data_IF_354276611461
#
_entry.id   IF_354276611461
#
_cell.length_a   1.000
_cell.length_b   1.000
_cell.length_c   1.000
_cell.angle_alpha   90.00
_cell.angle_beta   90.00
_cell.angle_gamma   90.00
#
_symmetry.space_group_name_H-M   'P 1'
#
loop_
_entity.id
_entity.type
_entity.pdbx_description
1 polymer ?
#
# COMPACT_ATOMS: atom_id res chain seq x y z
N UNK A 1 -19.06 9.41 13.41
CA UNK A 1 -18.61 8.42 12.52
C UNK A 1 -17.57 8.23 12.16
N UNK A 2 -17.00 6.75 12.76
CA UNK A 2 -15.76 6.59 12.20
C UNK A 2 -15.81 5.69 10.86
N UNK A 3 -15.29 6.71 9.64
CA UNK A 3 -14.95 6.38 8.53
C UNK A 3 -14.02 5.21 8.94
N UNK A 4 -14.51 4.25 7.96
CA UNK A 4 -13.67 2.70 7.89
C UNK A 4 -13.10 3.17 6.43
N UNK A 5 -12.02 3.43 6.47
CA UNK A 5 -11.23 3.51 5.81
C UNK A 5 -11.02 1.90 5.07
N UNK A 6 -10.74 2.62 3.63
CA UNK A 6 -10.12 1.01 2.89
C UNK A 6 -8.26 0.70 3.37
N UNK A 7 -7.89 -0.29 2.92
CA UNK A 7 -6.73 -0.85 2.93
C UNK A 7 -5.55 0.13 2.40
N UNK A 8 -6.44 0.09 1.59
CA UNK A 8 -5.92 1.49 0.05
C UNK A 8 -5.76 3.02 0.58
N UNK A 9 -6.90 3.65 1.44
CA UNK A 9 -6.93 4.72 1.76
C UNK A 9 -6.10 4.79 2.84
N UNK A 10 -5.95 3.84 3.87
CA UNK A 10 -4.90 3.59 4.83
C UNK A 10 -3.37 3.31 4.75
N UNK A 11 -2.85 3.35 3.62
CA UNK A 11 -1.76 2.91 2.75
C UNK A 11 -1.62 4.39 2.20
N UNK A 12 -1.98 5.11 1.80
CA UNK A 12 -1.80 6.22 1.16
C UNK A 12 -1.90 7.48 1.83
N UNK A 13 -2.67 7.46 3.07
CA UNK A 13 -2.31 8.17 4.02
C UNK A 13 -1.37 7.94 5.11
N UNK A 14 -0.83 7.04 5.16
CA UNK A 14 0.17 6.54 5.61
C UNK A 14 1.21 7.06 5.11
N UNK A 15 1.69 6.48 3.80
CA UNK A 15 3.10 7.37 2.88
C UNK A 15 3.06 8.84 2.83
N UNK A 16 1.92 9.45 3.09
CA UNK A 16 1.81 10.94 3.99
C UNK A 16 2.92 11.70 4.69
N UNK A 17 3.08 10.32 5.65
CA UNK A 17 4.30 10.94 6.33
C UNK A 17 5.77 9.99 5.81
N UNK A 18 6.28 11.27 6.25
CA UNK A 18 7.76 10.86 5.85
C UNK A 18 8.60 10.16 6.22
N UNK A 19 8.28 9.51 7.34
CA UNK A 19 9.21 8.55 8.31
C UNK A 19 8.17 7.20 7.80
N UNK A 20 7.01 7.34 7.36
CA UNK A 20 6.64 5.91 6.68
C UNK A 20 7.58 5.79 5.72
N UNK A 21 6.72 6.22 4.35
CA UNK A 21 7.09 6.72 3.31
C UNK A 21 8.67 6.11 3.08
N UNK A 22 9.84 6.49 4.05
CA UNK A 22 11.17 6.06 4.27
C UNK A 22 11.34 4.46 4.55
N UNK A 23 10.68 4.12 5.55
CA UNK A 23 10.65 2.91 5.89
C UNK A 23 10.34 1.82 4.69
N UNK A 24 9.06 2.47 3.96
CA UNK A 24 8.08 1.85 3.09
C UNK A 24 9.30 1.76 1.96
N UNK A 25 10.19 2.66 1.84
CA UNK A 25 11.07 2.15 0.71
C UNK A 25 12.10 1.30 1.04
N UNK A 26 12.78 1.23 2.04
CA UNK A 26 13.96 0.42 2.71
C UNK A 26 13.39 -0.92 2.75
N UNK A 27 11.79 -1.25 2.72
CA UNK A 27 10.93 -2.15 2.74
C UNK A 27 11.05 -3.02 0.98
N UNK A 28 10.89 -2.14 0.66
CA UNK A 28 11.04 -2.20 -1.17
C UNK A 28 12.23 -2.93 -1.41
N UNK A 29 13.54 -2.40 -1.06
CA UNK A 29 14.91 -2.91 -0.97
C UNK A 29 15.46 -4.25 -0.32
N UNK A 30 15.02 -4.23 0.88
CA UNK A 30 15.29 -5.55 1.79
C UNK A 30 13.90 -7.01 1.17
N UNK A 31 12.68 -6.46 0.84
CA UNK A 31 11.47 -7.46 0.74
C UNK A 31 11.41 -6.94 -0.68
N UNK A 32 11.32 -6.87 -2.01
CA UNK A 32 10.91 -6.58 -3.02
C UNK A 32 9.43 -7.39 -3.70
N UNK A 33 9.45 -8.63 -3.22
CA UNK A 33 8.83 -9.13 -3.07
C UNK A 33 7.37 -9.14 -2.47
N UNK A 34 7.57 -9.11 -1.05
CA UNK A 34 6.36 -8.54 -0.49
C UNK A 34 5.85 -7.69 -0.76
N UNK A 35 6.46 -6.79 -1.03
CA UNK A 35 6.10 -5.15 -1.42
C UNK A 35 5.14 -5.26 -2.63
N UNK A 36 5.80 -5.83 -3.66
CA UNK A 36 5.41 -6.10 -4.74
C UNK A 36 3.94 -7.23 -5.01
N UNK A 37 4.01 -7.79 -4.07
CA UNK A 37 2.79 -8.54 -3.74
C UNK A 37 1.73 -7.77 -3.29
N UNK A 38 1.72 -6.95 -2.14
CA UNK A 38 1.29 -5.69 -1.93
C UNK A 38 0.81 -4.32 -2.70
N UNK A 39 1.48 -4.93 -3.59
CA UNK A 39 1.30 -3.61 -4.78
C UNK A 39 0.89 -4.53 -6.09
N UNK A 40 0.99 -5.79 -6.19
CA UNK A 40 0.29 -6.80 -7.22
C UNK A 40 -1.17 -7.10 -6.92
N UNK A 41 -1.64 -7.31 -5.97
CA UNK A 41 -2.99 -7.13 -5.41
C UNK A 41 -4.03 -6.04 -5.67
N UNK A 42 -3.21 -5.24 -5.89
CA UNK A 42 -3.94 -3.65 -6.25
C UNK A 42 -4.33 -3.35 -7.45
N UNK A 43 -3.38 -3.98 -8.63
CA UNK A 43 -3.55 -4.27 -9.62
C UNK A 43 -4.50 -5.25 -10.05
N UNK A 44 -4.73 -6.68 -9.70
CA UNK A 44 -5.62 -7.73 -9.74
C UNK A 44 -7.25 -7.37 -9.52
N UNK A 45 -7.49 -6.43 -8.37
CA UNK A 45 -8.82 -6.11 -7.65
C UNK A 45 -8.99 -4.98 -8.46
N UNK A 46 -8.31 -4.54 -9.17
CA UNK A 46 -8.58 -3.09 -9.95
C UNK A 46 -9.11 -3.34 -11.21
N UNK A 47 -8.87 -4.67 -11.62
CA UNK A 47 -9.81 -5.95 -12.79
C UNK A 47 -10.85 -6.49 -12.69
N UNK A 48 -11.45 -6.62 -11.24
CA UNK A 48 -12.42 -7.48 -10.74
C UNK A 48 -14.12 -6.42 -11.05
N UNK A 49 -13.66 -5.35 -11.21
CA UNK A 49 -15.24 -4.47 -11.32
C UNK A 49 -14.83 -3.67 -12.59
N UNK A 50 -14.95 -4.56 -13.86
CA UNK A 50 -15.29 -3.95 -15.29
C UNK A 50 -16.21 -5.33 -15.87
#
# INVERSE_FOLDING_TARGET
>A
MTEKLTDKEMLEKALKNPKVRRVWGALRDIIPEAVAEHEGKRKHESYADS
#
